data_IF_046464303603
#
_entry.id   IF_046464303603
#
_cell.length_a   1.000
_cell.length_b   1.000
_cell.length_c   1.000
_cell.angle_alpha   90.00
_cell.angle_beta   90.00
_cell.angle_gamma   90.00
#
_symmetry.space_group_name_H-M   'P 1'
#
loop_
_entity.id
_entity.type
_entity.pdbx_description
1 polymer ?
#
# COMPACT_ATOMS: atom_id res chain seq x y z
N UNK A 1 -11.75 -4.79 -27.89
CA UNK A 1 -10.24 -5.18 -26.93
C UNK A 1 -10.03 -4.02 -26.73
N UNK A 2 -9.71 -3.29 -25.92
CA UNK A 2 -8.86 -2.06 -25.25
C UNK A 2 -7.49 -2.42 -25.82
N UNK A 3 -7.29 -1.02 -26.20
CA UNK A 3 -6.06 -1.25 -27.20
C UNK A 3 -4.80 -0.96 -25.59
N UNK A 4 -3.80 -1.86 -25.43
CA UNK A 4 -2.69 -1.58 -24.49
C UNK A 4 -2.56 0.41 -24.55
N UNK A 5 -2.63 0.44 -23.12
CA UNK A 5 -2.27 2.06 -23.28
C UNK A 5 -0.80 2.40 -22.24
N UNK A 6 0.13 1.17 -21.53
CA UNK A 6 1.21 1.17 -21.49
C UNK A 6 1.68 -0.56 -21.35
N UNK A 7 3.18 -0.37 -21.38
CA UNK A 7 3.85 -1.59 -21.44
C UNK A 7 4.39 -1.51 -19.87
N UNK A 8 4.54 -0.47 -19.05
CA UNK A 8 4.95 -0.96 -17.54
C UNK A 8 4.44 0.11 -16.92
N UNK A 9 4.28 -0.28 -15.64
CA UNK A 9 3.56 0.15 -14.60
C UNK A 9 4.44 0.71 -13.07
N UNK A 10 4.39 2.05 -12.59
CA UNK A 10 5.12 2.22 -11.32
C UNK A 10 3.96 1.69 -10.25
N UNK A 11 4.07 1.64 -9.38
CA UNK A 11 3.28 1.96 -7.99
C UNK A 11 4.10 2.14 -6.62
N UNK A 12 3.71 3.88 -7.09
CA UNK A 12 4.61 4.98 -5.62
C UNK A 12 3.47 4.46 -4.57
N UNK A 13 4.43 3.65 -3.07
CA UNK A 13 3.52 3.52 -2.59
C UNK A 13 3.41 4.96 -1.33
N UNK A 14 3.32 5.52 -0.95
CA UNK A 14 3.25 6.75 0.53
C UNK A 14 3.02 6.45 1.67
N UNK A 15 3.55 5.81 2.50
CA UNK A 15 3.43 4.91 3.65
C UNK A 15 2.63 6.51 4.80
N UNK A 16 1.50 6.02 5.72
CA UNK A 16 0.81 7.25 6.03
C UNK A 16 0.24 8.56 5.77
N UNK A 17 0.56 8.68 4.51
CA UNK A 17 -0.38 9.46 4.06
C UNK A 17 -1.73 9.59 3.42
N UNK A 18 -2.56 10.36 4.06
CA UNK A 18 -3.74 10.91 4.60
C UNK A 18 -4.52 11.37 3.14
N UNK A 19 -5.73 11.54 2.89
CA UNK A 19 -6.53 11.76 1.22
C UNK A 19 -5.77 13.45 1.69
N UNK A 20 -6.06 14.31 2.91
CA UNK A 20 -5.79 15.36 3.53
C UNK A 20 -4.71 15.80 2.74
N UNK A 21 -3.45 15.28 3.58
CA UNK A 21 -2.19 15.55 3.25
C UNK A 21 -1.87 15.25 1.70
N UNK A 22 -2.58 14.25 0.90
CA UNK A 22 -2.53 14.48 -0.43
C UNK A 22 -3.23 15.40 -1.03
N UNK A 23 -4.25 16.20 -0.73
CA UNK A 23 -4.90 17.01 -0.86
C UNK A 23 -3.91 18.63 -0.79
N UNK A 24 -3.81 18.84 0.65
CA UNK A 24 -2.24 19.62 1.13
C UNK A 24 -1.44 19.91 0.29
N UNK A 25 -1.12 18.74 -0.77
CA UNK A 25 -0.27 18.58 -1.53
C UNK A 25 -0.13 19.14 -2.34
N UNK A 26 -0.96 19.18 -2.86
CA UNK A 26 -1.80 19.74 -4.29
C UNK A 26 -0.89 20.29 -4.85
N UNK A 27 -0.46 21.47 -4.89
CA UNK A 27 0.00 22.67 -5.43
C UNK A 27 1.49 22.64 -5.28
N UNK A 28 1.94 21.43 -4.98
CA UNK A 28 3.19 21.24 -5.10
C UNK A 28 3.72 20.70 -6.31
N UNK A 29 4.96 21.27 -7.08
CA UNK A 29 4.94 20.42 -8.50
C UNK A 29 4.79 19.41 -8.97
N UNK A 30 6.11 18.53 -8.12
CA UNK A 30 5.71 16.50 -8.54
C UNK A 30 3.90 16.46 -8.27
N UNK A 31 2.88 16.63 -7.00
CA UNK A 31 1.85 16.96 -6.79
C UNK A 31 0.98 17.22 -7.63
N UNK A 32 0.92 18.42 -8.31
CA UNK A 32 0.11 18.97 -8.96
C UNK A 32 -0.25 18.42 -9.92
N UNK A 33 0.97 17.52 -11.15
CA UNK A 33 0.86 16.90 -11.74
C UNK A 33 -0.25 15.45 -11.86
N UNK A 34 0.03 14.68 -11.00
CA UNK A 34 -0.98 13.82 -11.10
C UNK A 34 -2.80 14.31 -10.39
N UNK A 35 -2.63 15.68 -9.81
CA UNK A 35 -4.00 16.36 -9.44
C UNK A 35 -4.72 16.64 -11.25
N UNK A 36 -4.10 16.98 -11.71
CA UNK A 36 -3.66 17.53 -13.50
C UNK A 36 -4.59 16.56 -14.29
N UNK A 37 -3.99 15.41 -14.41
CA UNK A 37 -3.93 14.29 -15.15
C UNK A 37 -4.23 12.77 -14.50
N UNK A 38 -4.31 12.63 -13.93
CA UNK A 38 -4.76 10.89 -12.89
C UNK A 38 -5.66 11.28 -12.56
N UNK A 39 -6.19 10.05 -12.35
CA UNK A 39 -7.84 9.97 -11.80
C UNK A 39 -7.29 9.58 -10.15
N UNK A 40 -8.49 9.99 -9.39
CA UNK A 40 -8.36 10.19 -8.09
C UNK A 40 -9.46 9.23 -7.49
N UNK A 41 -9.03 8.17 -6.50
CA UNK A 41 -9.98 7.74 -5.57
C UNK A 41 -10.15 8.44 -3.92
N UNK A 42 -10.72 9.12 -3.53
CA UNK A 42 -10.74 9.86 -2.25
C UNK A 42 -11.15 9.00 -1.43
N UNK A 43 -11.72 7.54 -1.36
CA UNK A 43 -11.87 6.58 -0.38
C UNK A 43 -11.74 4.98 -0.93
N UNK A 44 -10.33 4.27 -0.31
CA UNK A 44 -9.90 3.06 -0.33
C UNK A 44 -10.25 2.16 0.72
N UNK A 45 -10.89 1.16 1.11
CA UNK A 45 -11.44 0.69 1.97
C UNK A 45 -9.57 -0.31 2.11
N UNK A 46 -8.52 -0.30 2.91
CA UNK A 46 -7.60 -1.66 3.18
C UNK A 46 -8.28 -2.74 3.62
N UNK A 47 -7.33 -3.69 3.64
CA UNK A 47 -7.42 -5.01 4.17
C UNK A 47 -7.54 -5.04 5.60
N UNK A 48 -7.97 -5.98 6.17
CA UNK A 48 -7.71 -5.90 8.18
C UNK A 48 -6.73 -7.38 7.67
N UNK A 49 -5.82 -7.12 9.17
CA UNK A 49 -5.89 -5.73 10.08
C UNK A 49 -5.49 -4.51 9.11
N UNK A 50 -5.37 -3.72 8.93
CA UNK A 50 -4.85 -2.30 8.08
C UNK A 50 -3.71 -1.93 8.61
N UNK A 51 -2.71 -2.51 8.81
CA UNK A 51 -0.90 -2.56 9.18
C UNK A 51 -0.66 -2.26 8.02
N UNK A 52 0.80 -2.10 7.97
CA UNK A 52 1.77 -1.43 7.07
C UNK A 52 2.00 -3.07 6.10
N UNK A 53 2.58 -3.88 6.88
CA UNK A 53 2.61 -4.95 6.43
C UNK A 53 1.71 -6.06 6.10
N UNK A 54 0.76 -6.16 6.55
CA UNK A 54 -0.39 -7.12 5.79
C UNK A 54 -0.97 -6.06 4.57
N UNK A 55 -0.91 -4.66 4.80
CA UNK A 55 -1.46 -4.18 3.14
C UNK A 55 -0.40 -4.18 2.14
N UNK A 56 1.01 -3.80 2.66
CA UNK A 56 1.74 -4.16 1.27
C UNK A 56 2.19 -5.46 0.80
N UNK A 57 1.74 -6.37 2.20
CA UNK A 57 1.83 -7.72 1.50
C UNK A 57 0.31 -7.88 0.30
N UNK A 58 -0.79 -7.22 0.52
CA UNK A 58 -1.78 -7.75 -0.48
C UNK A 58 -1.34 -6.92 -1.58
N UNK A 59 -1.08 -5.75 -1.41
CA UNK A 59 -1.13 -4.84 -2.94
C UNK A 59 0.23 -6.13 -3.41
N UNK A 60 1.40 -6.48 -3.21
CA UNK A 60 1.96 -6.89 -3.78
C UNK A 60 1.53 -8.42 -4.34
N UNK A 61 0.92 -9.32 -3.53
CA UNK A 61 0.14 -10.30 -4.20
C UNK A 61 -0.92 -10.63 -4.35
N UNK A 62 -1.92 -9.30 -4.85
CA UNK A 62 -2.78 -9.60 -4.97
C UNK A 62 -3.84 -10.51 -3.87
N UNK A 63 -3.63 -10.87 -2.45
CA UNK A 63 -4.04 -11.75 -1.97
C UNK A 63 -4.91 -11.14 -0.42
N UNK A 64 -5.79 -11.53 0.17
CA UNK A 64 -6.22 -11.39 1.44
C UNK A 64 -4.94 -11.92 2.13
N UNK A 65 -5.08 -10.90 3.68
CA UNK A 65 -4.15 -11.83 4.96
C UNK A 65 -3.98 -13.09 5.24
N UNK A 66 -5.53 -13.47 4.87
CA UNK A 66 -5.52 -15.16 4.91
C UNK A 66 -4.87 -16.08 4.16
N UNK A 67 -4.48 -15.45 2.89
CA UNK A 67 -3.96 -16.40 1.87
C UNK A 67 -2.19 -15.78 1.97
N UNK A 68 -2.25 -15.03 2.32
CA UNK A 68 -0.42 -14.46 2.53
C UNK A 68 -0.06 -15.00 3.24
N UNK A 69 -0.70 -15.35 4.47
CA UNK A 69 0.13 -15.66 6.30
C UNK A 69 0.61 -13.95 6.49
N UNK A 70 -0.02 -12.81 5.92
CA UNK A 70 0.78 -11.48 6.87
C UNK A 70 -0.54 -10.93 7.42
N UNK A 71 -0.74 -10.96 8.84
CA UNK A 71 -1.61 -10.78 9.76
C UNK A 71 -1.04 -9.24 10.61
N UNK A 72 0.23 -9.25 10.37
CA UNK A 72 0.63 -7.99 11.32
C UNK A 72 2.06 -7.75 10.80
N UNK A 73 2.54 -6.39 11.54
CA UNK A 73 3.54 -6.10 11.29
C UNK A 73 4.88 -7.22 11.96
N UNK A 74 4.11 -8.20 12.65
CA UNK A 74 5.70 -8.88 13.57
C UNK A 74 5.24 -9.75 13.43
N UNK A 75 6.48 -11.14 13.67
CA UNK A 75 5.75 -12.39 13.29
C UNK A 75 6.10 -13.18 14.59
N UNK A 76 5.12 -13.50 15.15
CA UNK A 76 5.56 -14.20 16.74
C UNK A 76 6.14 -15.62 16.07
N UNK A 77 7.23 -15.96 17.24
CA UNK A 77 8.04 -17.16 17.39
C UNK A 77 7.96 -17.93 18.44
N UNK A 78 6.78 -19.21 18.43
CA UNK A 78 6.68 -19.45 19.82
C UNK A 78 8.11 -20.12 20.53
N UNK A 79 8.82 -20.84 20.12
CA UNK A 79 10.18 -20.93 19.80
C UNK A 79 10.89 -20.80 21.28
N UNK A 80 10.97 -19.12 20.29
CA UNK A 80 11.87 -18.14 20.86
C UNK A 80 11.12 -16.92 21.90
N UNK A 81 9.90 -17.21 21.77
CA UNK A 81 8.83 -15.97 22.07
C UNK A 81 9.37 -14.34 21.91
N UNK A 82 9.92 -14.64 20.68
CA UNK A 82 10.27 -13.01 19.83
C UNK A 82 9.27 -12.84 18.84
N UNK A 83 9.24 -11.78 18.51
CA UNK A 83 8.15 -11.07 17.48
C UNK A 83 9.14 -10.27 16.97
N UNK A 84 9.85 -10.68 16.03
CA UNK A 84 10.58 -9.55 14.95
C UNK A 84 10.02 -9.22 13.93
N UNK A 85 10.21 -8.00 13.27
CA UNK A 85 9.23 -7.14 12.36
C UNK A 85 9.36 -8.60 10.91
N UNK A 86 8.61 -8.44 9.92
CA UNK A 86 8.08 -9.31 9.31
C UNK A 86 9.40 -9.30 8.34
N UNK A 87 9.00 -8.05 7.47
CA UNK A 87 10.20 -7.31 6.37
C UNK A 87 11.49 -7.24 6.96
N UNK A 88 12.22 -7.58 8.19
CA UNK A 88 13.54 -7.36 8.22
C UNK A 88 14.00 -8.67 9.04
N UNK A 89 13.22 -9.90 8.37
CA UNK A 89 13.64 -11.32 8.65
C UNK A 89 14.37 -11.98 7.78
#
# INVERSE_FOLDING_TARGET
MPKQLSHKVIVLSLDAMTFEDFSKARDLPGFSWFWERGALARHIRSVYPSLTYPCHAAMACGCWPEESGVFNNELFLPETRRRPWIFYH
#
